data_IF_541838318295
#
_entry.id   IF_541838318295
#
_cell.length_a   1.000
_cell.length_b   1.000
_cell.length_c   1.000
_cell.angle_alpha   90.00
_cell.angle_beta   90.00
_cell.angle_gamma   90.00
#
_symmetry.space_group_name_H-M   'P 1'
#
loop_
_entity.id
_entity.type
_entity.pdbx_description
1 polymer ?
#
# COMPACT_ATOMS: atom_id res chain seq x y z
N UNK A 1 -9.00 0.76 16.69
CA UNK A 1 -7.53 1.29 16.12
C UNK A 1 -7.90 1.99 15.10
N UNK A 2 -7.51 3.09 14.63
CA UNK A 2 -7.98 4.38 13.73
C UNK A 2 -6.99 4.41 12.32
N UNK A 3 -7.35 4.50 11.17
CA UNK A 3 -6.49 4.19 10.19
C UNK A 3 -5.28 4.95 10.25
N UNK A 4 -4.80 6.30 10.74
CA UNK A 4 -3.73 6.89 10.96
C UNK A 4 -3.08 5.79 11.79
N UNK A 5 -3.51 5.11 13.21
CA UNK A 5 -2.35 4.48 14.01
C UNK A 5 -2.26 3.08 13.24
N UNK A 6 -3.47 2.49 12.39
CA UNK A 6 -3.08 1.70 11.21
C UNK A 6 -1.83 1.66 10.82
N UNK A 7 -2.00 2.96 9.56
CA UNK A 7 -0.56 3.03 8.80
C UNK A 7 0.73 2.99 9.49
N UNK A 8 0.76 3.60 10.55
CA UNK A 8 1.78 3.80 11.58
C UNK A 8 2.91 2.24 12.12
N UNK A 9 1.68 1.53 12.87
CA UNK A 9 1.63 0.52 13.17
C UNK A 9 2.59 -0.44 12.03
N UNK A 10 1.60 -0.26 11.10
CA UNK A 10 2.03 -1.48 9.85
C UNK A 10 3.53 -1.20 9.15
N UNK A 11 3.56 0.46 8.99
CA UNK A 11 4.94 1.00 8.50
C UNK A 11 6.17 0.74 9.29
N UNK A 12 5.82 0.57 10.62
CA UNK A 12 6.89 0.68 12.12
C UNK A 12 7.18 -0.87 12.38
N UNK A 13 6.10 -2.22 12.28
CA UNK A 13 6.67 -3.24 12.10
C UNK A 13 6.81 -3.36 11.03
N UNK A 14 7.19 -3.10 9.68
CA UNK A 14 7.68 -3.66 8.35
C UNK A 14 8.88 -3.09 8.41
N UNK A 15 8.98 -1.79 8.86
CA UNK A 15 10.54 -1.04 8.96
C UNK A 15 11.44 -1.81 10.10
N UNK A 16 10.72 -2.29 11.53
CA UNK A 16 11.51 -3.18 12.18
C UNK A 16 11.82 -4.52 12.22
N UNK A 17 11.52 -4.85 11.36
CA UNK A 17 11.88 -6.46 10.46
C UNK A 17 12.77 -6.06 9.17
N UNK A 18 12.85 -4.88 8.60
CA UNK A 18 13.97 -4.13 8.01
C UNK A 18 13.35 -4.90 6.56
N UNK A 19 11.79 -4.42 5.86
CA UNK A 19 11.28 -4.41 4.51
C UNK A 19 11.88 -3.49 3.88
N UNK A 20 12.15 -2.39 4.76
CA UNK A 20 12.76 -1.06 3.74
C UNK A 20 14.12 -1.04 3.62
N UNK A 21 15.23 -1.88 4.60
CA UNK A 21 16.55 -1.93 4.58
C UNK A 21 17.53 -1.50 3.22
N UNK A 22 16.83 -2.37 2.42
CA UNK A 22 17.40 -2.86 1.43
C UNK A 22 17.43 -1.10 0.09
N UNK A 23 15.99 -1.02 0.57
CA UNK A 23 15.86 0.26 -0.41
C UNK A 23 16.57 1.85 -0.01
N UNK A 24 16.66 2.00 1.40
CA UNK A 24 17.20 3.12 1.70
C UNK A 24 18.62 3.17 1.67
N UNK A 25 19.35 1.66 1.95
CA UNK A 25 20.80 1.62 0.97
C UNK A 25 20.95 1.61 -0.23
N UNK A 26 20.18 1.36 -0.92
CA UNK A 26 20.32 1.79 -2.52
C UNK A 26 20.45 3.45 -2.48
N UNK A 27 19.19 4.22 -2.22
CA UNK A 27 18.49 5.08 -2.40
C UNK A 27 19.93 6.35 -1.63
N UNK A 28 20.53 5.87 -0.61
CA UNK A 28 21.73 6.51 0.18
C UNK A 28 23.33 6.09 -0.82
N UNK A 29 23.23 5.17 -1.43
CA UNK A 29 23.98 4.89 -2.25
C UNK A 29 24.37 6.18 -3.02
N UNK A 30 23.04 6.08 -4.16
CA UNK A 30 22.84 6.51 -5.23
C UNK A 30 22.48 8.23 -5.37
N UNK A 31 22.56 8.82 -3.99
CA UNK A 31 22.82 10.35 -3.95
C UNK A 31 23.76 11.02 -3.87
N UNK A 32 25.40 9.84 -3.77
CA UNK A 32 26.52 10.30 -4.05
C UNK A 32 27.03 10.42 -5.81
N UNK A 33 26.05 9.52 -6.92
CA UNK A 33 26.60 9.80 -7.73
C UNK A 33 25.15 9.88 -8.70
N UNK A 34 23.82 9.75 -8.48
CA UNK A 34 22.62 10.26 -9.43
C UNK A 34 22.47 10.99 -8.96
N UNK A 35 22.01 12.06 -10.09
CA UNK A 35 21.12 13.12 -10.08
C UNK A 35 19.81 12.94 -9.21
N UNK A 36 18.94 13.88 -9.17
CA UNK A 36 17.52 14.10 -8.74
C UNK A 36 16.51 13.00 -9.64
N UNK A 37 16.32 13.45 -10.86
CA UNK A 37 15.80 12.33 -11.72
C UNK A 37 15.79 11.07 -11.42
N UNK A 38 17.04 10.41 -11.99
CA UNK A 38 17.55 9.32 -12.04
C UNK A 38 16.84 8.66 -10.48
N UNK A 39 17.34 9.26 -9.48
CA UNK A 39 16.66 9.06 -8.18
C UNK A 39 14.97 8.84 -8.51
N UNK A 40 14.59 9.65 -8.68
CA UNK A 40 13.04 9.57 -9.16
C UNK A 40 12.76 8.12 -9.86
N UNK A 41 13.29 7.76 -10.58
CA UNK A 41 12.42 7.03 -11.58
C UNK A 41 13.00 5.68 -10.56
N UNK A 42 14.05 5.27 -9.92
CA UNK A 42 14.68 4.40 -8.79
C UNK A 42 13.23 4.28 -7.71
N UNK A 43 13.08 5.28 -7.15
CA UNK A 43 12.02 5.56 -6.15
C UNK A 43 10.39 4.93 -6.47
N UNK A 44 9.96 5.59 -8.15
CA UNK A 44 8.78 5.19 -8.75
C UNK A 44 8.95 3.53 -8.70
N UNK A 45 9.95 3.00 -8.97
CA UNK A 45 9.81 1.42 -9.15
C UNK A 45 9.86 0.61 -8.24
N UNK A 46 10.69 1.08 -6.82
CA UNK A 46 9.84 0.58 -5.57
C UNK A 46 8.90 0.97 -5.31
N UNK A 47 8.01 1.90 -5.48
CA UNK A 47 6.92 2.32 -5.17
C UNK A 47 5.87 1.17 -5.74
N UNK A 48 6.46 1.12 -7.77
CA UNK A 48 5.55 0.13 -8.49
C UNK A 48 5.99 -1.71 -7.97
N UNK A 49 7.15 -1.75 -6.83
CA UNK A 49 6.79 -3.09 -6.33
C UNK A 49 6.01 -3.18 -5.26
N UNK A 50 5.97 -1.95 -4.36
CA UNK A 50 4.80 -2.50 -3.10
C UNK A 50 3.47 -2.33 -4.04
N UNK A 51 3.03 -1.87 -4.48
CA UNK A 51 1.54 -2.07 -5.51
C UNK A 51 1.60 -3.34 -5.86
N UNK A 52 2.36 -3.64 -6.47
CA UNK A 52 2.79 -4.71 -7.07
C UNK A 52 2.22 -6.27 -5.71
N UNK A 53 2.99 -6.22 -4.39
CA UNK A 53 2.96 -7.19 -3.36
C UNK A 53 1.55 -6.48 -2.57
N UNK A 54 0.46 -5.46 -3.21
CA UNK A 54 -0.86 -5.68 -2.46
C UNK A 54 -1.64 -5.84 -3.36
N UNK A 55 -1.16 -5.63 -4.57
CA UNK A 55 -2.17 -6.23 -5.72
C UNK A 55 -2.18 -8.69 -5.66
N UNK A 56 -0.63 -8.36 -4.89
CA UNK A 56 -0.64 -10.17 -4.38
C UNK A 56 -1.45 -10.45 -3.52
N UNK A 57 -1.50 -9.96 -2.68
CA UNK A 57 -2.45 -10.35 -1.42
C UNK A 57 -3.78 -10.50 -1.76
N UNK A 58 -4.49 -9.86 -2.77
CA UNK A 58 -5.96 -9.79 -3.14
C UNK A 58 -5.70 -10.72 -3.74
N UNK A 59 -4.98 -10.65 -4.85
CA UNK A 59 -5.24 -12.62 -5.77
C UNK A 59 -5.12 -13.77 -4.79
N UNK A 60 -4.17 -13.63 -3.77
CA UNK A 60 -4.08 -14.83 -2.64
C UNK A 60 -5.43 -15.17 -1.81
N UNK A 61 -5.97 -14.33 -1.72
CA UNK A 61 -7.26 -13.97 -0.98
C UNK A 61 -8.42 -14.52 -2.32
N UNK A 62 -8.50 -14.09 -3.73
CA UNK A 62 -9.22 -14.43 -4.65
C UNK A 62 -9.10 -16.10 -4.43
N UNK A 63 -7.41 -16.66 -5.12
CA UNK A 63 -7.37 -17.98 -4.81
C UNK A 63 -8.02 -18.87 -3.61
N UNK A 64 -7.65 -18.44 -2.11
CA UNK A 64 -8.60 -18.94 -1.28
C UNK A 64 -9.82 -18.81 -1.21
N UNK A 65 -10.60 -17.90 -1.78
CA UNK A 65 -12.09 -18.24 -1.76
C UNK A 65 -12.06 -19.02 -3.10
N UNK A 66 -11.39 -19.47 -3.89
CA UNK A 66 -11.40 -20.78 -4.85
C UNK A 66 -11.53 -22.09 -4.74
N UNK A 67 -10.69 -21.99 -3.49
CA UNK A 67 -10.30 -23.35 -2.06
C UNK A 67 -11.74 -23.77 -1.43
N UNK A 68 -12.59 -22.66 -1.48
CA UNK A 68 -13.83 -22.52 -0.49
C UNK A 68 -13.24 -22.12 1.42
N UNK A 69 -11.57 -21.65 0.93
CA UNK A 69 -11.12 -21.41 2.19
C UNK A 69 -11.46 -19.82 2.83
N UNK A 70 -12.93 -19.76 3.12
CA UNK A 70 -13.34 -18.63 3.41
C UNK A 70 -12.44 -17.62 5.09
N UNK A 71 -11.91 -18.63 5.52
CA UNK A 71 -11.51 -18.19 6.63
C UNK A 71 -9.92 -16.90 6.43
N UNK A 72 -9.51 -17.86 5.65
CA UNK A 72 -8.09 -16.87 4.98
C UNK A 72 -8.39 -16.38 3.38
N UNK A 73 -9.31 -16.17 2.97
CA UNK A 73 -9.94 -15.18 2.30
C UNK A 73 -9.78 -13.71 2.81
N UNK A 74 -10.47 -13.55 4.25
CA UNK A 74 -10.69 -13.17 4.94
C UNK A 74 -9.93 -12.11 5.52
N UNK A 75 -8.63 -13.09 5.69
CA UNK A 75 -7.15 -13.16 6.47
C UNK A 75 -6.65 -12.47 5.03
N UNK A 76 -6.42 -12.54 3.90
CA UNK A 76 -5.68 -12.47 3.32
C UNK A 76 -5.72 -10.67 2.23
N UNK A 77 -7.57 -10.80 3.15
CA UNK A 77 -7.80 -9.30 2.79
C UNK A 77 -7.57 -8.12 3.57
N UNK A 78 -7.25 -8.65 4.91
CA UNK A 78 -6.79 -7.57 6.06
C UNK A 78 -5.11 -8.28 5.63
N UNK A 79 -4.37 -8.49 5.02
CA UNK A 79 -3.16 -8.27 4.63
C UNK A 79 -3.17 -7.30 3.38
N UNK A 80 -4.18 -7.07 3.05
CA UNK A 80 -3.92 -6.06 1.60
C UNK A 80 -4.24 -4.75 2.61
N UNK A 81 -5.28 -5.06 3.73
CA UNK A 81 -4.86 -3.59 4.31
C UNK A 81 -3.45 -3.03 4.74
N UNK A 82 -3.08 -3.78 5.21
CA UNK A 82 -1.83 -3.74 6.24
C UNK A 82 -0.93 -3.47 5.47
N UNK A 83 -0.60 -3.71 4.04
CA UNK A 83 0.44 -3.75 3.14
C UNK A 83 0.14 -2.19 2.34
N UNK A 84 -1.17 -1.46 2.20
CA UNK A 84 -1.74 -0.34 2.04
C UNK A 84 -1.37 0.66 3.23
N UNK A 85 -1.44 0.08 4.31
CA UNK A 85 -0.99 0.97 5.42
C UNK A 85 0.61 0.98 5.82
N UNK A 86 1.17 0.26 5.27
CA UNK A 86 2.34 0.36 5.26
C UNK A 86 2.82 1.53 4.09
N UNK A 87 2.54 0.85 3.14
CA UNK A 87 3.17 1.90 1.77
C UNK A 87 3.02 3.76 2.28
N UNK A 88 1.57 3.62 2.74
CA UNK A 88 1.14 5.54 2.88
C UNK A 88 2.49 5.49 4.19
N UNK A 89 2.20 5.03 5.50
CA UNK A 89 3.44 4.97 6.54
C UNK A 89 4.54 5.38 5.91
N UNK A 90 5.31 4.67 4.74
CA UNK A 90 6.54 4.44 3.96
C UNK A 90 6.61 5.80 3.20
N UNK A 91 5.75 6.14 2.72
CA UNK A 91 5.50 7.47 1.79
C UNK A 91 5.36 8.62 2.60
N UNK A 92 5.06 8.97 3.96
CA UNK A 92 5.07 9.56 4.36
C UNK A 92 3.16 10.44 4.56
N UNK A 93 2.27 10.12 3.92
CA UNK A 93 1.04 10.16 3.34
C UNK A 93 -0.06 10.05 4.53
N UNK A 94 -0.64 10.91 4.86
CA UNK A 94 -1.93 10.10 5.39
C UNK A 94 -2.93 9.85 4.91
N UNK A 95 -3.12 8.48 5.43
CA UNK A 95 -4.50 7.40 4.93
C UNK A 95 -5.24 8.05 5.01
N UNK A 96 -5.48 7.98 6.20
CA UNK A 96 -6.80 8.67 6.75
C UNK A 96 -7.93 9.90 6.14
N UNK A 97 -6.61 10.84 5.86
CA UNK A 97 -7.11 12.41 5.16
C UNK A 97 -7.74 11.95 3.78
N UNK A 98 -6.69 11.17 3.27
CA UNK A 98 -7.03 10.59 1.54
C UNK A 98 -8.13 10.25 1.59
N UNK A 99 -8.54 9.03 2.29
CA UNK A 99 -10.00 8.27 2.07
C UNK A 99 -11.20 9.28 2.68
N UNK A 100 -10.60 9.97 3.46
CA UNK A 100 -11.96 10.73 4.04
C UNK A 100 -12.43 11.88 2.45
N UNK A 101 -11.26 12.43 2.33
CA UNK A 101 -11.26 13.57 0.79
C UNK A 101 -11.98 12.62 0.13
N UNK A 102 -11.76 11.21 -0.28
CA UNK A 102 -12.07 10.25 -1.72
C UNK A 102 -13.47 9.55 -1.19
N UNK A 103 -14.04 9.72 0.38
CA UNK A 103 -14.91 9.90 0.51
C UNK A 103 -16.21 10.85 0.35
N UNK A 104 -16.19 11.66 0.74
CA UNK A 104 -16.58 12.96 0.63
C UNK A 104 -17.22 13.41 -1.04
N UNK A 105 -15.61 13.44 -1.65
CA UNK A 105 -16.23 13.38 -3.28
C UNK A 105 -16.85 11.94 -3.87
N UNK A 106 -17.08 11.24 -3.43
CA UNK A 106 -17.64 9.81 -4.07
C UNK A 106 -19.33 9.84 -3.46
N UNK A 107 -19.92 10.97 -2.32
CA UNK A 107 -20.89 11.39 -2.21
C UNK A 107 -21.36 12.14 -3.14
N UNK A 108 -20.61 12.84 -3.90
CA UNK A 108 -20.96 13.80 -4.35
C UNK A 108 -21.62 13.38 -6.43
N UNK A 109 -21.23 11.67 -6.25
CA UNK A 109 -20.80 11.23 -7.40
C UNK A 109 -22.58 10.48 -7.97
N UNK A 110 -22.98 10.96 -8.59
CA UNK A 110 -23.60 9.94 -9.30
C UNK A 110 -23.70 8.57 -9.13
N UNK A 111 -25.26 8.11 -9.12
CA UNK A 111 -25.54 6.35 -8.63
C UNK A 111 -24.70 5.69 -9.65
N UNK A 112 -23.85 4.69 -8.86
CA UNK A 112 -23.25 3.71 -9.63
C UNK A 112 -22.12 4.21 -10.84
N UNK A 113 -21.89 5.74 -10.48
CA UNK A 113 -21.10 6.67 -11.95
C UNK A 113 -21.25 5.80 -13.12
N UNK A 114 -22.56 5.62 -13.19
CA UNK A 114 -23.31 5.39 -15.01
C UNK A 114 -23.38 3.41 -14.65
N UNK A 115 -22.47 2.72 -14.07
CA UNK A 115 -22.11 1.40 -13.81
C UNK A 115 -23.15 0.49 -14.06
N UNK A 116 -23.05 -1.15 -14.14
CA UNK A 116 -24.12 -1.63 -13.69
C UNK A 116 -23.82 -2.69 -12.33
N UNK A 117 -22.22 -2.03 -11.81
CA UNK A 117 -21.36 -2.75 -11.04
C UNK A 117 -19.97 -2.20 -10.54
#
# INVERSE_FOLDING_TARGET
>A
MNINKLSLEAHLNAKNKGFHDMELRILRKMKEIFDEEEIAAVKDAFRSQRIALIASEVLESLQELRKDNYDNHLTELGDTVIRIGDYFGREDINLESVIEEKMEFNKTRDKLHGKRF
#
